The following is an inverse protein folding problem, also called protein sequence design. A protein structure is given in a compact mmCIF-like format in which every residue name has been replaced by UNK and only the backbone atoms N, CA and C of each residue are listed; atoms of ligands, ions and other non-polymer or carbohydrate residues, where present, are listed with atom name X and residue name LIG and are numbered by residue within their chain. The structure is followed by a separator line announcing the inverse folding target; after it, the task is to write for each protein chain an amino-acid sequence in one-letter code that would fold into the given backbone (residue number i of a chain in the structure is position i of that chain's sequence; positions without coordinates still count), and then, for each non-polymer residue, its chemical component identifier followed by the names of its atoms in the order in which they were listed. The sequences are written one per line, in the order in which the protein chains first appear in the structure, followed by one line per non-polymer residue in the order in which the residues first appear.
data_IF_377678054791
#
_entry.id   IF_377678054791
#
_cell.length_a   1.000
_cell.length_b   1.000
_cell.length_c   1.000
_cell.angle_alpha   90.00
_cell.angle_beta   90.00
_cell.angle_gamma   90.00
#
_symmetry.space_group_name_H-M   'P 1'
#
loop_
_entity.id
_entity.type
_entity.pdbx_description
1 polymer ?
#
# COMPACT_ATOMS: atom_id res chain seq x y z
N UNK A 1 13.09 0.78 -16.50
CA UNK A 1 12.80 0.47 -15.05
C UNK A 1 11.77 2.02 -14.82
N UNK A 2 10.78 2.80 -14.51
CA UNK A 2 10.19 3.91 -14.42
C UNK A 2 9.60 3.48 -12.98
N UNK A 3 10.86 3.97 -11.89
CA UNK A 3 10.80 4.08 -10.18
C UNK A 3 9.49 4.66 -10.27
N UNK A 4 8.08 4.77 -9.88
CA UNK A 4 7.13 6.05 -9.66
C UNK A 4 7.10 6.12 -8.30
N UNK A 5 7.58 6.58 -7.12
CA UNK A 5 7.45 6.74 -6.11
C UNK A 5 6.47 7.08 -5.48
N UNK A 6 5.59 6.33 -4.74
CA UNK A 6 4.64 6.39 -4.21
C UNK A 6 3.39 8.03 -4.41
N UNK A 7 2.73 7.98 -5.34
CA UNK A 7 2.29 9.36 -5.57
C UNK A 7 0.56 9.67 -5.13
N UNK A 8 0.26 10.66 -4.71
CA UNK A 8 -1.14 11.06 -4.41
C UNK A 8 -1.30 11.31 -5.76
N UNK A 9 -2.40 11.06 -6.53
CA UNK A 9 -2.89 11.40 -7.52
C UNK A 9 -4.61 11.80 -7.33
N UNK A 10 -4.43 12.78 -7.49
CA UNK A 10 -5.87 13.53 -8.01
C UNK A 10 -6.71 13.74 -9.17
N UNK A 11 -8.07 12.34 -9.18
CA UNK A 11 -8.19 11.87 -10.50
C UNK A 11 -8.95 12.71 -10.95
N UNK A 12 -9.62 13.05 -12.26
CA UNK A 12 -10.75 13.15 -12.90
C UNK A 12 -11.70 12.13 -13.12
N UNK A 13 -13.08 11.91 -13.27
CA UNK A 13 -13.62 10.96 -13.19
C UNK A 13 -13.77 10.78 -14.97
N UNK A 14 -13.92 9.16 -16.07
CA UNK A 14 -13.79 8.53 -16.95
C UNK A 14 -12.86 8.29 -17.09
N UNK A 15 -10.93 8.05 -16.41
CA UNK A 15 -9.71 7.84 -16.57
C UNK A 15 -9.75 6.53 -15.93
N UNK A 16 -8.80 5.97 -16.89
CA UNK A 16 -8.62 4.32 -17.06
C UNK A 16 -6.95 4.87 -16.39
N UNK A 17 -6.62 4.27 -15.47
CA UNK A 17 -5.03 4.24 -14.60
C UNK A 17 -4.51 2.67 -14.67
N UNK A 18 -3.86 2.41 -15.40
CA UNK A 18 -3.01 1.25 -15.48
C UNK A 18 -1.78 1.62 -14.54
N UNK A 19 -1.28 0.65 -13.32
CA UNK A 19 -0.76 0.75 -12.51
C UNK A 19 0.41 -0.42 -13.37
N UNK A 20 1.98 -0.36 -13.74
CA UNK A 20 2.64 -1.32 -13.78
C UNK A 20 3.10 -1.74 -12.62
N UNK A 21 3.94 -3.48 -12.54
CA UNK A 21 4.23 -3.77 -11.50
C UNK A 21 4.78 -3.19 -10.38
N UNK A 22 4.99 -2.91 -9.28
CA UNK A 22 5.37 -2.00 -8.15
C UNK A 22 5.15 -0.78 -7.73
N UNK A 23 3.92 -0.41 -7.67
CA UNK A 23 3.73 0.50 -6.75
C UNK A 23 2.78 0.91 -5.72
N UNK A 24 2.56 1.73 -4.90
CA UNK A 24 1.84 1.95 -3.82
C UNK A 24 1.28 3.12 -4.69
N UNK A 25 -0.20 3.73 -4.70
CA UNK A 25 -0.67 4.72 -5.04
C UNK A 25 -1.74 5.26 -4.49
N UNK A 26 -1.98 6.68 -3.77
CA UNK A 26 -3.12 6.96 -2.95
C UNK A 26 -4.19 7.91 -3.73
N UNK A 27 -5.39 7.51 -4.36
CA UNK A 27 -6.19 8.36 -5.11
C UNK A 27 -7.12 8.86 -4.35
N UNK A 28 -7.46 10.58 -4.91
CA UNK A 28 -8.58 10.83 -4.51
C UNK A 28 -9.33 11.22 -5.69
N UNK A 29 -10.39 10.53 -6.16
CA UNK A 29 -11.37 10.95 -6.75
C UNK A 29 -12.77 11.74 -6.84
N UNK A 30 -12.81 12.62 -7.29
CA UNK A 30 -14.04 13.53 -6.79
C UNK A 30 -15.08 13.13 -7.65
N UNK A 31 -16.57 12.73 -6.76
CA UNK A 31 -17.42 12.02 -6.85
C UNK A 31 -18.10 12.46 -8.16
N UNK A 32 -18.35 11.77 -8.71
CA UNK A 32 -19.20 11.25 -10.14
C UNK A 32 -20.02 10.53 -10.19
N UNK A 33 -21.42 10.36 -10.70
CA UNK A 33 -22.01 8.74 -10.65
C UNK A 33 -21.89 8.59 -11.86
N UNK A 34 -21.62 9.09 -12.98
CA UNK A 34 -21.97 9.17 -14.49
C UNK A 34 -20.76 8.13 -14.77
N UNK A 35 -19.77 9.07 -14.25
CA UNK A 35 -17.84 8.35 -14.90
C UNK A 35 -17.27 7.94 -13.89
N UNK A 36 -17.53 6.66 -14.20
CA UNK A 36 -16.36 5.51 -13.40
C UNK A 36 -14.94 5.89 -13.40
N UNK A 37 -14.60 6.07 -12.33
CA UNK A 37 -13.06 5.75 -12.48
C UNK A 37 -12.19 4.68 -11.76
N UNK A 38 -11.78 3.98 -12.66
CA UNK A 38 -11.06 2.51 -12.89
C UNK A 38 -9.20 2.46 -12.51
N UNK A 39 -8.96 1.63 -11.95
CA UNK A 39 -7.36 1.83 -11.54
C UNK A 39 -7.28 -0.03 -11.98
N UNK A 40 -6.55 0.00 -12.70
CA UNK A 40 -6.29 -1.68 -12.92
C UNK A 40 -4.59 -1.83 -12.51
N UNK A 41 -4.61 -3.06 -11.83
CA UNK A 41 -3.12 -3.60 -11.08
C UNK A 41 -3.13 -5.02 -11.05
N UNK A 42 -2.39 -5.32 -11.87
CA UNK A 42 -2.04 -6.65 -11.89
C UNK A 42 -3.09 -7.85 -11.44
N UNK A 43 -4.38 -7.83 -12.20
CA UNK A 43 -5.39 -8.83 -12.27
C UNK A 43 -6.32 -8.00 -11.63
N UNK A 44 -6.18 -7.08 -10.51
CA UNK A 44 -7.27 -6.63 -10.29
C UNK A 44 -7.91 -5.09 -10.76
N UNK A 45 -9.36 -4.76 -10.97
CA UNK A 45 -9.49 -3.76 -11.69
C UNK A 45 -10.40 -3.18 -10.39
N UNK A 46 -9.64 -2.14 -9.61
CA UNK A 46 -10.53 -1.28 -8.73
C UNK A 46 -11.36 -0.29 -9.01
N UNK A 47 -13.12 0.03 -9.28
CA UNK A 47 -13.91 0.61 -10.19
C UNK A 47 -14.02 1.62 -8.39
N UNK A 48 -14.23 3.00 -8.75
CA UNK A 48 -14.79 4.06 -8.17
C UNK A 48 -15.58 5.05 -8.80
N UNK A 49 -16.34 5.86 -7.98
CA UNK A 49 -17.18 7.16 -8.38
C UNK A 49 -17.38 8.09 -7.57
N UNK A 50 -16.25 8.37 -6.47
CA UNK A 50 -16.16 8.96 -5.86
C UNK A 50 -15.30 8.71 -4.52
N UNK A 51 -13.88 8.70 -4.03
CA UNK A 51 -13.83 7.92 -3.37
C UNK A 51 -12.12 7.63 -2.83
N UNK A 52 -11.64 8.01 -1.59
CA UNK A 52 -10.29 7.74 -1.53
C UNK A 52 -9.83 6.50 -0.74
N UNK A 53 -8.97 6.37 -1.74
CA UNK A 53 -8.49 4.61 -1.53
C UNK A 53 -7.01 4.98 -2.19
N UNK A 54 -6.03 3.43 -1.50
CA UNK A 54 -4.99 3.33 -1.65
C UNK A 54 -4.59 2.05 -2.50
N UNK A 55 -4.06 2.01 -3.40
CA UNK A 55 -3.56 0.81 -4.21
C UNK A 55 -2.42 0.30 -4.15
N UNK A 56 -1.65 -0.73 -3.85
CA UNK A 56 -0.61 -1.39 -3.07
C UNK A 56 -0.15 -2.58 -4.05
N UNK A 57 0.39 -2.63 -5.32
CA UNK A 57 0.58 -3.89 -5.91
C UNK A 57 2.28 -3.80 -6.14
N UNK A 58 3.48 -4.60 -4.71
CA UNK A 58 4.58 -4.92 -5.90
C UNK A 58 4.57 -5.92 -5.88
N UNK A 59 4.12 -7.40 -5.41
CA UNK A 59 4.31 -8.52 -6.08
C UNK A 59 2.71 -9.19 -6.27
N UNK A 60 2.88 -10.61 -6.92
CA UNK A 60 1.72 -11.07 -6.72
C UNK A 60 1.39 -11.56 -5.17
N UNK A 61 1.60 -11.51 -4.14
CA UNK A 61 1.65 -11.56 -2.52
C UNK A 61 1.37 -10.34 -2.05
N UNK A 62 2.12 -9.52 -2.76
CA UNK A 62 1.65 -7.96 -2.20
C UNK A 62 0.68 -7.19 -2.86
N UNK A 63 -0.45 -7.57 -2.80
CA UNK A 63 -1.41 -7.02 -3.36
C UNK A 63 -2.77 -6.45 -2.37
N UNK A 64 -2.73 -4.84 -2.23
CA UNK A 64 -4.03 -4.15 -1.25
C UNK A 64 -4.65 -3.42 -2.01
N UNK A 65 -5.85 -3.23 -1.69
CA UNK A 65 -6.82 -2.00 -1.96
C UNK A 65 -7.08 -1.68 -0.49
N UNK A 66 -6.84 -0.48 0.42
CA UNK A 66 -7.45 -0.25 1.19
C UNK A 66 -8.39 1.10 1.00
N UNK A 67 -9.54 0.99 1.93
CA UNK A 67 -10.73 1.94 1.29
C UNK A 67 -10.31 3.03 2.57
N UNK A 68 -10.26 4.27 2.48
CA UNK A 68 -9.86 5.69 3.17
C UNK A 68 -11.73 6.00 3.43
N UNK A 69 -11.99 6.17 2.55
CA UNK A 69 -13.27 6.94 1.80
C UNK A 69 -14.66 6.30 1.14
N UNK A 70 -15.54 6.29 1.44
CA UNK A 70 -16.23 6.24 0.02
C UNK A 70 -17.10 5.09 -0.32
N UNK A 71 -16.56 4.28 -1.53
CA UNK A 71 -17.09 2.35 -1.88
C UNK A 71 -16.47 2.45 -3.16
N UNK A 72 -16.01 1.30 -3.18
CA UNK A 72 -14.83 0.90 -3.90
C UNK A 72 -14.91 -0.53 -4.14
N UNK A 73 -14.97 -0.87 -5.52
CA UNK A 73 -15.58 -2.00 -6.10
C UNK A 73 -14.19 -2.70 -6.45
N UNK A 74 -14.09 -3.62 -6.23
CA UNK A 74 -12.58 -4.19 -7.10
C UNK A 74 -12.95 -5.40 -7.33
N UNK A 75 -12.56 -6.18 -8.62
CA UNK A 75 -13.25 -7.09 -9.55
C UNK A 75 -11.39 -7.88 -9.77
N UNK A 76 -11.66 -9.36 -9.46
CA UNK A 76 -10.64 -9.97 -9.65
C UNK A 76 -10.53 -10.23 -11.11
N UNK A 77 -9.53 -9.96 -11.74
CA UNK A 77 -9.81 -10.29 -13.72
C UNK A 77 -9.81 -11.51 -14.29
N UNK A 78 -9.12 -12.68 -13.11
CA UNK A 78 -8.95 -13.53 -13.50
C UNK A 78 -10.34 -15.10 -13.32
N UNK A 79 -10.21 -14.57 -11.85
CA UNK A 79 -11.63 -14.96 -11.59
C UNK A 79 -13.19 -14.71 -11.88
N UNK A 80 -13.08 -13.08 -12.19
CA UNK A 80 -14.28 -12.74 -12.28
C UNK A 80 -14.91 -12.25 -11.13
N UNK A 81 -14.27 -12.82 -9.91
CA UNK A 81 -14.87 -12.16 -8.60
C UNK A 81 -15.15 -10.75 -8.48
N UNK A 82 -15.92 -10.37 -7.60
CA UNK A 82 -16.24 -8.64 -7.24
C UNK A 82 -16.73 -8.20 -5.74
N UNK A 83 -15.95 -7.98 -5.07
CA UNK A 83 -15.96 -7.25 -3.82
C UNK A 83 -15.98 -6.13 -3.64
N UNK A 84 -16.64 -5.64 -2.37
CA UNK A 84 -17.29 -4.36 -2.28
C UNK A 84 -16.63 -3.88 -0.94
N UNK A 85 -15.81 -2.58 -0.82
CA UNK A 85 -15.13 -2.95 0.71
C UNK A 85 -15.90 -1.62 1.11
N UNK A 86 -16.01 -0.94 2.22
CA UNK A 86 -16.25 -0.17 3.14
C UNK A 86 -15.11 0.67 3.58
N UNK A 87 -15.35 1.99 4.13
CA UNK A 87 -14.28 2.40 4.91
C UNK A 87 -13.15 1.62 6.39
N UNK A 88 -12.19 1.62 5.85
CA UNK A 88 -11.37 1.27 6.91
C UNK A 88 -10.99 -0.43 6.58
N UNK A 89 -11.62 -1.15 5.45
CA UNK A 89 -11.42 -2.17 5.14
C UNK A 89 -10.39 -2.18 4.16
N UNK A 90 -9.36 -3.36 4.06
CA UNK A 90 -8.16 -3.69 3.59
C UNK A 90 -8.93 -5.47 3.05
N UNK A 91 -8.21 -4.70 1.05
CA UNK A 91 -8.25 -6.32 0.52
C UNK A 91 -7.73 -6.84 0.32
N UNK A 92 -6.77 -7.82 0.39
CA UNK A 92 -5.37 -8.28 0.33
C UNK A 92 -5.89 -9.91 -1.05
N UNK A 93 -5.26 -10.01 -2.13
CA UNK A 93 -4.86 -11.22 -2.82
C UNK A 93 -3.70 -11.82 -2.43
N UNK A 94 -3.84 -12.98 -2.18
CA UNK A 94 -2.52 -13.97 -1.68
C UNK A 94 -2.37 -14.62 -3.05
N UNK A 95 -1.20 -15.49 -3.43
CA UNK A 95 -0.30 -16.09 -4.27
C UNK A 95 -1.60 -16.80 -4.95
N UNK A 96 -2.50 -17.51 -4.08
CA UNK A 96 -3.24 -18.41 -4.32
C UNK A 96 -4.02 -18.21 -5.18
N UNK A 97 -4.31 -16.26 -5.24
CA UNK A 97 -5.80 -15.76 -5.46
C UNK A 97 -7.24 -15.89 -4.37
N UNK A 98 -6.55 -16.49 -3.27
CA UNK A 98 -7.85 -15.83 -2.61
C UNK A 98 -7.49 -14.34 -2.19
N UNK A 99 -9.19 -14.12 -1.70
CA UNK A 99 -9.36 -12.79 -1.12
C UNK A 99 -9.42 -12.65 0.35
N UNK A 100 -9.21 -11.55 1.14
CA UNK A 100 -8.98 -11.73 2.12
C UNK A 100 -9.44 -10.22 2.19
N UNK A 101 -10.59 -10.11 3.47
CA UNK A 101 -11.01 -9.02 3.53
C UNK A 101 -10.67 -8.38 5.13
N UNK A 102 -9.86 -7.93 5.51
CA UNK A 102 -9.32 -7.40 6.85
C UNK A 102 -9.86 -5.74 7.45
N UNK A 103 -10.14 -5.17 8.76
CA UNK A 103 -10.22 -4.13 9.00
C UNK A 103 -8.76 -3.84 9.67
N UNK A 104 -8.21 -2.21 9.02
CA UNK A 104 -6.97 -1.88 9.33
C UNK A 104 -7.05 -0.32 9.72
N UNK A 105 -6.13 -0.39 10.20
CA UNK A 105 -5.93 1.36 10.51
C UNK A 105 -5.15 2.01 9.44
N UNK A 106 -6.29 2.86 8.89
CA UNK A 106 -5.58 3.81 7.66
C UNK A 106 -4.81 4.58 7.90
N UNK A 107 -3.81 4.96 9.31
CA UNK A 107 -2.82 6.00 9.55
C UNK A 107 -2.04 4.93 8.33
N UNK A 108 -1.70 3.57 8.57
CA UNK A 108 -1.23 3.10 8.38
C UNK A 108 -0.49 2.69 6.88
N UNK A 109 -2.01 2.68 6.02
CA UNK A 109 -1.94 2.77 5.11
C UNK A 109 -1.84 4.44 4.20
N UNK A 110 -1.69 5.64 4.90
CA UNK A 110 -1.93 6.70 4.24
C UNK A 110 -1.37 7.86 5.15
N UNK A 111 -0.20 7.41 5.68
CA UNK A 111 0.92 8.06 6.49
C UNK A 111 2.18 9.00 5.83
N UNK A 112 2.21 7.76 4.93
CA UNK A 112 3.44 8.32 3.77
C UNK A 112 2.87 9.29 2.52
N UNK A 113 1.11 9.61 2.64
CA UNK A 113 0.86 10.95 1.81
C UNK A 113 1.07 12.13 3.03
N UNK A 114 1.43 12.00 4.38
CA UNK A 114 1.72 13.30 5.01
C UNK A 114 3.31 12.97 5.51
N UNK A 115 3.83 11.65 4.38
CA UNK A 115 5.60 12.14 4.82
C UNK A 115 5.98 11.65 5.84
N UNK A 116 5.61 10.38 5.73
CA UNK A 116 5.59 9.89 7.15
C UNK A 116 5.89 8.31 6.56
N UNK A 117 7.07 7.59 7.35
CA UNK A 117 6.61 5.93 7.73
C UNK A 117 5.67 5.95 8.84
N UNK A 118 4.97 4.75 8.96
CA UNK A 118 4.11 3.95 10.37
C UNK A 118 3.78 3.02 9.89
N UNK A 119 4.40 2.16 10.80
CA UNK A 119 4.08 0.47 11.05
C UNK A 119 3.71 0.10 12.68
N UNK A 120 2.75 -0.44 12.28
CA UNK A 120 1.79 -1.04 13.34
C UNK A 120 1.89 -2.32 13.52
N UNK A 121 2.55 -2.99 14.54
CA UNK A 121 2.85 -4.56 14.74
C UNK A 121 3.10 -5.03 13.38
N UNK A 122 4.57 -4.43 12.79
CA UNK A 122 4.79 -4.92 11.38
C UNK A 122 6.18 -5.87 11.60
N UNK A 123 6.74 -6.38 11.09
CA UNK A 123 7.84 -7.36 11.08
C UNK A 123 9.19 -6.32 10.88
N UNK A 124 10.32 -6.95 10.97
CA UNK A 124 11.21 -6.06 10.45
C UNK A 124 11.58 -6.21 9.29
N UNK A 125 11.54 -7.01 8.77
CA UNK A 125 11.70 -7.35 7.36
C UNK A 125 10.61 -6.27 6.53
N UNK A 126 9.65 -6.41 6.96
CA UNK A 126 8.58 -5.74 6.25
C UNK A 126 9.01 -3.79 6.48
N UNK A 127 8.98 -3.76 7.65
CA UNK A 127 9.95 -2.39 7.97
C UNK A 127 11.17 -1.95 6.67
N UNK A 128 12.35 -3.17 7.01
CA UNK A 128 13.62 -2.47 6.24
C UNK A 128 13.07 -2.48 4.65
N UNK A 129 12.12 -3.67 4.20
CA UNK A 129 11.94 -3.85 2.77
C UNK A 129 11.51 -3.05 2.02
N UNK A 130 10.62 -1.40 2.77
CA UNK A 130 9.89 -0.69 2.87
C UNK A 130 10.92 0.96 3.14
N UNK A 131 11.58 0.68 3.70
CA UNK A 131 12.77 1.67 4.13
C UNK A 131 14.18 1.41 2.75
N UNK A 132 14.12 0.19 2.30
CA UNK A 132 14.69 -0.32 1.35
C UNK A 132 14.70 0.44 -0.47
N UNK A 133 13.36 0.13 -0.12
CA UNK A 133 12.34 0.84 -1.70
C UNK A 133 12.59 2.23 -1.70
N UNK A 134 12.65 3.04 -0.24
CA UNK A 134 12.25 4.57 -0.36
C UNK A 134 13.76 5.53 -0.59
N UNK A 135 14.42 4.41 0.10
CA UNK A 135 15.99 4.87 -0.24
C UNK A 135 16.54 4.61 -1.08
N UNK A 136 16.14 3.34 -2.06
CA UNK A 136 16.68 2.86 -3.49
C UNK A 136 18.24 2.13 -2.61
N UNK A 137 17.92 1.03 -1.45
CA UNK A 137 19.28 0.50 -1.08
C UNK A 137 18.96 -0.63 -0.66
N UNK A 138 19.91 -2.05 -1.24
CA UNK A 138 19.44 -3.32 -0.90
C UNK A 138 19.51 -3.55 0.87
N UNK A 139 18.67 -4.70 1.50
CA UNK A 139 18.87 -5.00 2.72
C UNK A 139 18.63 -6.23 3.20
N UNK A 140 20.17 -6.42 3.64
CA UNK A 140 20.56 -7.75 3.96
C UNK A 140 20.41 -8.17 5.26
N UNK A 141 20.07 -9.15 5.90
CA UNK A 141 20.10 -9.57 7.34
C UNK A 141 21.01 -10.45 7.59
N UNK A 142 21.48 -10.62 8.90
CA UNK A 142 22.79 -11.21 8.86
C UNK A 142 22.33 -12.44 10.02
N UNK A 143 21.08 -12.36 10.38
CA UNK A 143 20.33 -13.40 11.24
C UNK A 143 18.81 -13.61 11.02
N UNK A 144 18.79 -14.66 10.43
CA UNK A 144 17.36 -15.16 9.93
C UNK A 144 16.55 -14.87 10.95
N UNK A 145 16.30 -14.58 12.67
CA UNK A 145 15.53 -14.71 13.71
C UNK A 145 15.02 -13.22 13.53
N UNK A 146 15.87 -11.94 12.99
CA UNK A 146 15.24 -10.49 12.72
C UNK A 146 14.35 -10.22 11.89
N UNK A 147 14.27 -11.30 10.59
CA UNK A 147 12.62 -11.12 10.20
C UNK A 147 11.55 -10.99 10.46
N UNK A 148 11.56 -11.72 11.66
CA UNK A 148 9.93 -11.89 12.66
C UNK A 148 10.18 -11.18 13.59
N UNK A 149 10.86 -10.33 14.00
CA UNK A 149 10.85 -9.00 15.10
C UNK A 149 9.37 -8.65 14.72
N UNK A 150 8.68 -7.98 15.32
CA UNK A 150 6.99 -7.60 15.36
C UNK A 150 7.60 -5.75 15.98
N UNK A 151 7.53 -4.72 15.83
CA UNK A 151 7.44 -3.33 16.20
C UNK A 151 7.07 -2.50 15.31
N UNK A 152 6.90 -1.91 16.51
CA UNK A 152 5.79 -0.20 16.02
C UNK A 152 7.07 0.70 15.87
N UNK A 153 6.99 1.29 14.35
CA UNK A 153 8.02 2.10 13.66
C UNK A 153 7.19 3.20 13.36
N UNK A 154 7.90 4.59 13.41
CA UNK A 154 7.49 5.88 12.41
C UNK A 154 8.59 6.38 12.42
N UNK A 155 8.55 7.37 11.53
CA UNK A 155 10.04 8.14 11.16
C UNK A 155 9.35 8.91 9.71
N UNK A 156 10.31 10.12 9.86
CA UNK A 156 9.64 11.18 8.99
C UNK A 156 10.89 10.67 7.53
N UNK A 157 9.88 10.58 6.09
CA UNK A 157 10.71 10.15 4.94
C UNK A 157 11.49 10.83 4.06
N UNK A 158 11.02 12.34 4.71
CA UNK A 158 12.25 13.24 4.17
C UNK A 158 13.75 13.62 4.81
N UNK A 159 13.94 12.56 6.05
CA UNK A 159 15.01 12.40 6.94
C UNK A 159 15.97 11.51 6.07
N UNK A 160 17.22 11.89 6.40
CA UNK A 160 18.16 10.76 6.02
C UNK A 160 17.96 9.41 6.43
N UNK A 161 18.35 8.47 5.90
CA UNK A 161 18.47 6.80 6.08
C UNK A 161 19.56 6.64 7.27
N UNK A 162 19.70 7.15 7.64
CA UNK A 162 21.22 6.78 9.02
C UNK A 162 19.89 7.22 10.35
N UNK A 163 19.35 8.38 9.79
CA UNK A 163 18.49 8.59 11.48
C UNK A 163 17.47 7.39 11.34
N UNK A 164 16.63 6.71 10.36
CA UNK A 164 15.84 6.04 10.01
C UNK A 164 16.11 4.82 11.13
N UNK A 165 17.64 4.58 10.77
CA UNK A 165 18.37 3.00 11.30
C UNK A 165 18.26 3.77 12.58
N UNK A 166 18.76 4.52 13.12
CA UNK A 166 19.33 5.06 14.33
C UNK A 166 18.04 4.86 15.55
N UNK A 167 16.83 5.25 15.06
CA UNK A 167 15.61 5.15 15.08
C UNK A 167 14.90 3.84 15.60
N UNK A 168 15.41 2.92 14.71
CA UNK A 168 15.25 1.76 14.96
C UNK A 168 16.31 0.54 15.94
N UNK A 169 17.64 1.02 15.61
CA UNK A 169 18.51 0.75 16.69
C UNK A 169 18.04 1.00 18.46
N UNK A 170 17.43 2.28 18.46
CA UNK A 170 17.00 2.20 19.99
C UNK A 170 16.11 1.75 20.12
N UNK A 171 15.19 0.98 19.38
CA UNK A 171 14.05 -0.10 19.86
C UNK A 171 14.25 -1.55 21.14
N UNK A 172 15.79 -1.35 21.56
CA UNK A 172 15.93 -2.35 22.00
C UNK A 172 16.08 -4.12 21.80
N UNK A 173 15.31 -4.11 20.28
CA UNK A 173 14.30 -5.10 19.90
C UNK A 173 15.44 -5.93 18.81
N UNK A 174 16.55 -5.23 18.19
CA UNK A 174 16.89 -5.09 17.18
C UNK A 174 18.46 -5.26 17.27
#
# INVERSE_FOLDING_TARGET
FIFIPRKDMRAKNGQQYRIAETLTACFEVTKDEECPFIVSADGMDTHVLGTKFNVRSYTTEDRHVTLVQGKVQVTNTNSLSSVVLQPGQDLTYTETGEEKISRVNIATYTAWTEGMFYFEDSSLEEIMSSLGRWYNVNVDFERVELYNIRLNFWANRNAHLDEAVELLNKLEKV
#
